data_IF_110479507348
#
_entry.id   IF_110479507348
#
_cell.length_a   1.000
_cell.length_b   1.000
_cell.length_c   1.000
_cell.angle_alpha   90.00
_cell.angle_beta   90.00
_cell.angle_gamma   90.00
#
_symmetry.space_group_name_H-M   'P 1'
#
loop_
_entity.id
_entity.type
_entity.pdbx_description
1 polymer ?
#
# COMPACT_ATOMS: atom_id res chain seq x y z
N UNK A 1 -15.61 2.93 -13.25
CA UNK A 1 -15.04 4.05 -12.05
C UNK A 1 -15.89 4.42 -11.55
N UNK A 2 -16.88 4.02 -10.16
CA UNK A 2 -17.92 4.01 -9.59
C UNK A 2 -17.91 6.02 -8.83
N UNK A 3 -18.74 5.83 -8.65
CA UNK A 3 -19.26 7.69 -8.28
C UNK A 3 -19.34 7.39 -6.54
N UNK A 4 -18.74 8.30 -5.70
CA UNK A 4 -18.49 8.08 -4.28
C UNK A 4 -20.00 7.65 -3.65
N UNK A 5 -21.54 7.81 -4.48
CA UNK A 5 -22.56 7.62 -3.83
C UNK A 5 -22.92 5.93 -4.56
N UNK A 6 -22.25 6.02 -5.58
CA UNK A 6 -22.53 4.45 -5.45
C UNK A 6 -21.06 3.55 -4.95
N UNK A 7 -20.50 3.73 -5.17
CA UNK A 7 -19.80 3.08 -3.60
C UNK A 7 -20.31 2.81 -1.91
N UNK A 8 -20.36 3.88 -1.85
CA UNK A 8 -21.89 3.73 -0.33
C UNK A 8 -22.58 3.02 -0.43
N UNK A 9 -23.52 3.11 -1.61
CA UNK A 9 -24.98 2.57 -1.61
C UNK A 9 -24.31 0.70 -1.72
N UNK A 10 -23.04 0.59 -2.75
CA UNK A 10 -22.44 -1.21 -2.22
C UNK A 10 -21.89 -1.73 -1.75
N UNK A 11 -21.57 -0.75 -0.62
CA UNK A 11 -21.22 -0.90 0.73
C UNK A 11 -22.24 -1.18 1.60
N UNK A 12 -23.17 -0.67 1.92
CA UNK A 12 -24.27 -1.14 2.83
C UNK A 12 -25.23 -2.07 2.57
N UNK A 13 -25.16 -2.18 0.87
CA UNK A 13 -25.28 -3.20 0.44
C UNK A 13 -24.90 -4.84 0.53
N UNK A 14 -23.78 -4.96 0.38
CA UNK A 14 -22.74 -5.57 0.68
C UNK A 14 -23.04 -5.91 2.20
N UNK A 15 -23.01 -4.94 3.25
CA UNK A 15 -22.83 -5.27 5.01
C UNK A 15 -24.32 -5.95 4.98
N UNK A 16 -25.16 -6.01 4.62
CA UNK A 16 -26.49 -6.55 4.62
C UNK A 16 -26.60 -7.57 3.91
N UNK A 17 -25.48 -8.56 3.21
CA UNK A 17 -25.71 -9.74 2.52
C UNK A 17 -25.42 -11.08 3.29
N UNK A 18 -26.15 -11.80 3.50
CA UNK A 18 -25.91 -12.89 3.62
C UNK A 18 -25.34 -14.24 3.87
N UNK A 19 -24.98 -14.31 2.09
CA UNK A 19 -24.18 -15.61 2.04
C UNK A 19 -22.67 -14.85 2.08
N UNK A 20 -21.43 -15.83 1.97
CA UNK A 20 -20.36 -15.42 1.22
C UNK A 20 -20.22 -14.88 0.10
N UNK A 21 -18.88 -13.79 0.31
CA UNK A 21 -18.83 -13.18 -1.00
C UNK A 21 -17.19 -13.05 -1.08
N UNK A 22 -16.67 -13.60 -1.89
CA UNK A 22 -15.56 -13.04 -2.61
C UNK A 22 -15.25 -11.88 -3.52
N UNK A 23 -14.68 -10.64 -2.82
CA UNK A 23 -14.49 -9.67 -3.95
C UNK A 23 -12.82 -9.32 -3.61
N UNK A 24 -12.55 -8.07 -5.16
CA UNK A 24 -11.30 -7.90 -5.46
C UNK A 24 -11.54 -6.64 -5.17
N UNK A 25 -10.73 -6.06 -4.47
CA UNK A 25 -10.84 -4.07 -4.76
C UNK A 25 -9.47 -3.99 -4.49
N UNK A 26 -8.80 -2.62 -4.87
CA UNK A 26 -7.76 -1.95 -4.60
C UNK A 26 -8.33 -0.64 -3.89
N UNK A 27 -9.36 -0.62 -3.22
CA UNK A 27 -9.85 0.57 -1.90
C UNK A 27 -9.92 -0.22 -0.53
N UNK A 28 -8.64 0.76 -0.08
CA UNK A 28 -8.74 0.32 1.74
C UNK A 28 -10.16 0.87 2.23
N UNK A 29 -10.87 1.45 1.86
CA UNK A 29 -12.12 2.15 2.36
C UNK A 29 -13.23 1.63 2.76
N UNK A 30 -13.86 0.72 1.29
CA UNK A 30 -14.46 0.11 0.97
C UNK A 30 -13.92 -1.59 1.32
N UNK A 31 -12.63 -2.06 1.43
CA UNK A 31 -12.03 -3.23 1.96
C UNK A 31 -12.62 -2.83 3.59
N UNK A 32 -12.15 -1.92 4.33
CA UNK A 32 -12.49 -1.88 5.87
C UNK A 32 -13.76 -2.04 5.99
N UNK A 33 -14.90 -1.64 5.28
CA UNK A 33 -16.01 -1.49 5.39
C UNK A 33 -16.76 -2.93 5.56
N UNK A 34 -16.25 -3.77 4.38
CA UNK A 34 -17.19 -4.98 4.20
C UNK A 34 -16.54 -6.03 4.17
N UNK A 35 -15.37 -6.45 4.21
CA UNK A 35 -14.39 -7.66 4.26
C UNK A 35 -14.38 -7.75 5.85
N UNK A 36 -14.79 -9.58 6.33
CA UNK A 36 -14.24 -9.95 7.29
C UNK A 36 -12.96 -10.72 7.15
N UNK A 37 -12.44 -11.10 6.42
CA UNK A 37 -11.27 -11.82 6.25
C UNK A 37 -10.24 -11.29 4.69
N UNK A 38 -9.03 -11.15 4.59
CA UNK A 38 -8.12 -10.76 3.97
C UNK A 38 -7.37 -12.06 3.24
N UNK A 39 -7.44 -12.61 1.90
CA UNK A 39 -6.82 -13.05 1.28
C UNK A 39 -5.60 -12.35 1.06
N UNK A 40 -4.48 -12.45 1.46
CA UNK A 40 -2.95 -11.69 0.76
C UNK A 40 -2.10 -12.46 -0.03
N UNK A 41 -1.97 -12.06 -1.82
CA UNK A 41 -1.28 -12.72 -2.28
C UNK A 41 0.06 -11.99 -2.93
N UNK A 42 0.84 -13.04 -2.31
CA UNK A 42 2.60 -12.34 -2.65
C UNK A 42 3.15 -13.84 -3.10
N UNK A 43 4.32 -13.09 -3.58
CA UNK A 43 5.41 -14.04 -3.91
C UNK A 43 4.67 -15.58 -4.14
N UNK A 44 3.81 -15.38 -5.00
CA UNK A 44 2.86 -16.56 -5.71
C UNK A 44 2.07 -17.46 -4.06
N UNK A 45 2.25 -17.04 -3.25
CA UNK A 45 1.48 -17.38 -2.56
C UNK A 45 0.03 -16.99 -1.47
N UNK A 46 -0.47 -17.51 -1.11
CA UNK A 46 -1.78 -16.93 -0.53
C UNK A 46 -1.63 -17.26 1.21
N UNK A 47 -1.88 -15.83 1.92
CA UNK A 47 -1.55 -15.94 3.06
C UNK A 47 -3.51 -15.32 3.46
N UNK A 48 -4.04 -15.83 4.36
CA UNK A 48 -5.32 -15.30 5.01
C UNK A 48 -4.94 -14.53 6.48
N UNK A 49 -5.70 -14.01 6.45
CA UNK A 49 -5.80 -13.11 7.94
C UNK A 49 -7.27 -12.66 8.40
N UNK A 50 -7.34 -12.76 9.36
CA UNK A 50 -8.80 -12.27 10.00
C UNK A 50 -9.32 -10.82 10.57
N UNK A 51 -10.10 -10.20 9.94
CA UNK A 51 -10.24 -8.88 10.03
C UNK A 51 -10.42 -7.90 9.04
N UNK A 52 -10.31 -6.95 9.24
CA UNK A 52 -10.32 -5.78 8.07
C UNK A 52 -9.18 -5.44 7.34
N UNK A 53 -9.04 -4.17 6.61
CA UNK A 53 -7.83 -4.30 6.20
C UNK A 53 -6.62 -3.16 6.79
N UNK A 54 -7.12 -2.58 7.92
CA UNK A 54 -6.25 -2.68 8.93
C UNK A 54 -5.04 -2.97 9.63
N UNK A 55 -6.63 -4.06 9.98
CA UNK A 55 -6.08 -5.34 10.97
C UNK A 55 -4.86 -6.09 10.03
N UNK A 56 -4.96 -6.15 9.09
CA UNK A 56 -4.10 -6.71 7.90
C UNK A 56 -2.88 -6.44 7.64
N UNK A 57 -3.31 -5.17 7.19
CA UNK A 57 -1.75 -4.19 7.46
C UNK A 57 -0.95 -4.41 8.52
N UNK A 58 -1.59 -3.69 9.88
CA UNK A 58 -0.78 -3.49 10.90
C UNK A 58 0.00 -5.32 11.33
N UNK A 59 -0.67 -6.67 11.07
CA UNK A 59 -0.34 -7.66 10.93
C UNK A 59 0.85 -7.95 9.94
N UNK A 60 0.84 -8.10 9.19
CA UNK A 60 1.50 -7.66 8.39
C UNK A 60 2.89 -7.05 8.45
N UNK A 61 2.94 -5.90 9.09
CA UNK A 61 3.83 -4.79 9.37
C UNK A 61 4.88 -5.65 10.67
N UNK A 62 4.01 -6.20 11.41
CA UNK A 62 4.60 -6.62 12.85
C UNK A 62 5.08 -7.75 12.21
N UNK A 63 4.53 -8.76 11.41
CA UNK A 63 5.38 -10.19 11.31
C UNK A 63 6.46 -10.11 10.48
N UNK A 64 6.86 -8.54 9.81
CA UNK A 64 7.63 -7.85 9.02
C UNK A 64 8.53 -7.69 10.07
N UNK A 65 8.34 -6.76 10.96
CA UNK A 65 9.32 -6.22 11.61
C UNK A 65 10.14 -7.40 12.36
N UNK A 66 9.51 -8.68 13.31
CA UNK A 66 9.60 -9.93 13.99
C UNK A 66 10.74 -10.45 13.14
N UNK A 67 10.47 -10.85 11.74
CA UNK A 67 11.30 -11.49 10.95
C UNK A 67 12.41 -10.55 10.58
N UNK A 68 12.56 -9.34 10.58
CA UNK A 68 14.26 -8.44 10.48
C UNK A 68 14.58 -8.92 11.37
N UNK A 69 14.31 -8.47 12.63
CA UNK A 69 14.62 -8.54 14.31
C UNK A 69 15.42 -10.20 14.70
N UNK A 70 14.88 -11.43 13.85
CA UNK A 70 15.48 -12.61 13.93
C UNK A 70 16.62 -12.67 12.93
N UNK A 71 16.53 -12.36 11.89
CA UNK A 71 17.10 -12.29 10.20
C UNK A 71 18.34 -11.13 11.30
N UNK A 72 18.44 -10.64 11.86
CA UNK A 72 19.35 -9.24 12.18
C UNK A 72 19.95 -10.30 13.58
N UNK A 73 19.37 -10.68 14.33
CA UNK A 73 20.07 -11.43 15.57
C UNK A 73 21.13 -13.10 15.23
N UNK A 74 20.72 -13.57 13.93
CA UNK A 74 20.81 -14.50 13.56
C UNK A 74 22.33 -14.43 12.42
N UNK A 75 22.02 -12.91 12.02
CA UNK A 75 22.84 -12.43 11.32
C UNK A 75 24.41 -12.13 12.45
N UNK A 76 23.74 -11.02 13.01
CA UNK A 76 24.94 -10.97 14.50
C UNK A 76 25.59 -12.30 15.03
N UNK A 77 24.99 -13.15 15.01
CA UNK A 77 25.26 -14.28 15.71
C UNK A 77 26.45 -14.97 15.18
N UNK A 78 26.15 -14.91 13.53
CA UNK A 78 27.00 -15.98 12.80
C UNK A 78 28.06 -14.97 12.53
N UNK A 79 28.03 -13.57 12.29
CA UNK A 79 29.54 -12.78 12.46
C UNK A 79 29.97 -12.43 13.51
N UNK A 80 30.11 -12.93 14.73
CA UNK A 80 30.59 -12.84 16.17
C UNK A 80 31.39 -14.43 16.13
N UNK A 81 30.14 -15.50 15.63
CA UNK A 81 31.36 -16.52 15.30
C UNK A 81 32.65 -16.82 14.64
N UNK A 82 32.09 -15.96 13.03
CA UNK A 82 32.66 -16.01 12.41
C UNK A 82 34.58 -15.24 12.73
N UNK A 83 34.16 -13.92 13.40
CA UNK A 83 35.66 -13.51 13.75
C UNK A 83 36.23 -14.13 14.90
N UNK A 84 35.27 -14.73 15.50
CA UNK A 84 36.18 -15.46 16.22
C UNK A 84 36.90 -16.71 15.62
N UNK A 85 36.18 -17.08 14.75
CA UNK A 85 37.06 -18.19 13.93
C UNK A 85 38.23 -17.81 12.99
N UNK A 86 37.99 -16.37 12.59
CA UNK A 86 39.10 -16.08 11.76
C UNK A 86 40.48 -15.54 12.92
N UNK A 87 40.00 -15.24 13.94
CA UNK A 87 40.88 -14.22 14.93
C UNK A 87 42.28 -15.07 15.73
N UNK A 88 41.19 -16.69 15.73
CA UNK A 88 41.54 -17.85 16.35
C UNK A 88 42.00 -18.73 15.44
N UNK A 89 41.89 -18.83 14.46
CA UNK A 89 42.46 -19.93 13.38
C UNK A 89 43.44 -20.40 13.19
N UNK A 90 44.63 -19.67 13.37
CA UNK A 90 46.02 -19.89 13.44
C UNK A 90 46.54 -20.15 15.18
N UNK A 91 45.54 -20.68 15.69
CA UNK A 91 46.23 -20.50 17.68
C UNK A 91 45.96 -22.19 17.89
N UNK A 92 47.08 -22.56 18.18
CA UNK A 92 47.22 -24.36 18.40
C UNK A 92 46.39 -24.65 19.20
N UNK A 93 46.75 -23.68 20.66
CA UNK A 93 46.00 -23.66 22.05
C UNK A 93 44.02 -23.42 21.92
N UNK A 94 43.57 -22.91 21.20
CA UNK A 94 42.41 -22.90 20.80
C UNK A 94 41.74 -23.55 19.70
N UNK A 95 42.31 -24.46 19.28
CA UNK A 95 42.01 -25.62 17.67
C UNK A 95 40.70 -25.91 17.98
N UNK A 96 40.82 -26.17 18.91
CA UNK A 96 39.30 -27.76 19.80
C UNK A 96 38.41 -26.32 19.67
N UNK A 97 38.04 -25.06 19.98
CA UNK A 97 37.08 -24.31 20.42
C UNK A 97 36.46 -23.74 19.21
N UNK A 98 37.90 -23.48 18.18
CA UNK A 98 37.59 -23.17 16.73
C UNK A 98 36.70 -24.19 15.91
N UNK A 99 37.19 -25.12 15.90
CA UNK A 99 36.73 -26.42 15.17
C UNK A 99 35.34 -27.04 15.62
N UNK A 100 34.91 -26.73 16.96
CA UNK A 100 33.35 -26.77 17.68
C UNK A 100 32.40 -25.67 17.18
N UNK A 101 32.95 -23.99 16.96
CA UNK A 101 32.66 -23.24 16.80
C UNK A 101 32.35 -23.16 14.95
N UNK A 102 33.28 -23.69 14.51
CA UNK A 102 32.62 -24.30 12.97
C UNK A 102 31.80 -25.15 12.43
N UNK A 103 32.19 -26.31 13.17
CA UNK A 103 30.70 -27.05 13.06
C UNK A 103 29.12 -26.48 13.48
N UNK A 104 29.25 -25.50 14.53
CA UNK A 104 28.34 -25.24 15.13
C UNK A 104 27.58 -24.40 13.95
N UNK A 105 28.89 -23.13 13.49
CA UNK A 105 28.33 -22.27 12.20
C UNK A 105 27.82 -22.93 11.14
N UNK A 106 28.07 -24.23 10.71
CA UNK A 106 27.51 -25.39 9.59
C UNK A 106 26.21 -25.22 9.49
N UNK A 107 25.54 -25.99 10.94
CA UNK A 107 24.39 -26.55 11.51
C UNK A 107 24.02 -25.49 11.33
N UNK A 108 24.05 -23.97 11.60
CA UNK A 108 23.05 -23.18 11.78
C UNK A 108 22.06 -22.95 10.34
N UNK A 109 20.55 -22.51 10.82
CA UNK A 109 20.30 -22.88 9.21
C UNK A 109 20.54 -21.56 8.43
N UNK A 110 19.92 -21.56 7.27
CA UNK A 110 20.53 -21.01 6.11
C UNK A 110 20.12 -19.57 6.53
N UNK A 111 20.51 -18.07 6.51
CA UNK A 111 19.74 -16.84 6.10
C UNK A 111 19.24 -16.19 5.22
N UNK A 112 17.91 -16.69 4.93
CA UNK A 112 17.42 -15.96 4.06
C UNK A 112 17.12 -14.53 4.30
N UNK A 113 17.96 -13.68 3.21
CA UNK A 113 16.85 -12.27 3.06
C UNK A 113 15.83 -11.85 2.67
N UNK A 114 15.01 -10.87 3.69
CA UNK A 114 13.81 -10.59 3.56
C UNK A 114 13.46 -9.99 2.11
N UNK A 115 12.89 -10.30 1.55
CA UNK A 115 12.28 -9.67 0.27
C UNK A 115 11.80 -8.50 0.72
N UNK A 116 12.05 -7.36 0.29
CA UNK A 116 11.72 -5.65 0.60
C UNK A 116 10.61 -5.37 -0.77
N UNK A 117 9.18 -4.77 -0.10
CA UNK A 117 8.46 -4.74 -1.05
C UNK A 117 8.85 -2.76 -1.74
N UNK A 118 8.76 -3.24 -2.90
CA UNK A 118 9.45 -1.44 -3.64
C UNK A 118 9.03 -0.62 -3.05
N UNK A 119 9.18 0.36 -2.28
CA UNK A 119 8.41 1.69 -1.53
C UNK A 119 8.47 2.54 -3.12
N UNK A 120 7.00 3.10 -3.34
CA UNK A 120 7.41 4.13 -4.46
C UNK A 120 7.40 5.40 -3.93
N UNK A 121 8.21 6.27 -4.49
CA UNK A 121 7.80 7.66 -4.11
C UNK A 121 7.91 8.62 -4.95
N UNK A 122 6.93 9.02 -5.04
CA UNK A 122 6.14 9.89 -5.91
C UNK A 122 6.95 11.49 -5.87
N UNK A 123 8.03 11.77 -6.09
CA UNK A 123 7.81 13.57 -6.41
C UNK A 123 7.89 13.92 -7.84
N UNK A 124 6.95 15.50 -7.32
CA UNK A 124 6.85 16.21 -8.33
C UNK A 124 8.19 16.59 -8.36
N UNK A 125 8.45 17.38 -9.46
CA UNK A 125 9.59 18.33 -9.71
C UNK A 125 8.99 19.93 -8.97
N UNK A 126 10.11 20.19 -8.11
CA UNK A 126 9.99 21.76 -7.37
C UNK A 126 10.53 22.62 -8.06
N UNK A 127 10.75 23.05 -9.50
CA UNK A 127 11.78 23.90 -10.46
C UNK A 127 10.59 24.24 -11.27
N UNK A 128 9.83 24.14 -10.91
CA UNK A 128 8.45 25.43 -12.09
C UNK A 128 8.67 26.72 -11.88
N UNK A 129 8.42 27.67 -12.83
CA UNK A 129 8.59 28.99 -13.11
C UNK A 129 7.67 29.42 -12.27
N UNK A 130 7.01 30.41 -11.76
CA UNK A 130 6.54 31.10 -10.80
C UNK A 130 5.57 31.71 -11.57
N UNK A 131 4.52 31.33 -12.02
CA UNK A 131 3.71 32.08 -12.22
C UNK A 131 2.76 33.14 -11.78
N UNK A 132 2.69 34.11 -12.02
CA UNK A 132 1.89 35.49 -11.66
C UNK A 132 0.98 35.06 -11.94
N UNK A 133 -0.37 35.36 -10.47
CA UNK A 133 -1.64 35.27 -10.04
C UNK A 133 -2.62 36.36 -11.67
N UNK A 134 -3.44 35.62 -11.87
CA UNK A 134 -4.33 35.03 -11.51
C UNK A 134 -3.54 33.50 -12.54
N UNK A 135 -3.87 32.52 -11.88
CA UNK A 135 -3.05 31.39 -12.97
C UNK A 135 -4.22 30.43 -13.58
N UNK A 136 -4.95 30.74 -13.36
CA UNK A 136 -6.13 30.44 -14.04
C UNK A 136 -7.94 30.89 -13.69
N UNK A 137 -7.75 32.06 -14.48
CA UNK A 137 -9.40 32.17 -14.50
C UNK A 137 -10.90 31.86 -14.73
N UNK A 138 -11.60 31.43 -14.61
CA UNK A 138 -12.73 31.33 -15.63
C UNK A 138 -14.15 32.32 -15.49
N UNK A 139 -14.73 32.93 -16.03
CA UNK A 139 -15.51 34.24 -15.97
C UNK A 139 -16.57 33.72 -16.74
N UNK A 140 -18.21 33.51 -15.98
CA UNK A 140 -19.13 33.43 -16.52
C UNK A 140 -19.36 32.48 -17.80
N UNK A 141 -18.78 31.46 -17.44
CA UNK A 141 -18.27 30.58 -19.14
C UNK A 141 -19.64 29.35 -18.99
N UNK A 142 -20.03 29.53 -20.25
CA UNK A 142 -20.95 28.49 -20.64
C UNK A 142 -21.08 27.34 -21.23
N UNK A 143 -21.22 25.96 -21.02
CA UNK A 143 -21.17 24.83 -21.90
C UNK A 143 -21.64 24.04 -21.95
N UNK A 144 -21.87 23.20 -23.21
CA UNK A 144 -23.21 22.68 -23.52
C UNK A 144 -22.63 21.53 -24.65
N UNK A 145 -23.01 20.11 -24.52
CA UNK A 145 -22.43 19.28 -26.02
C UNK A 145 -23.54 19.23 -27.10
N UNK A 146 -25.15 19.55 -26.83
CA UNK A 146 -25.97 20.07 -27.36
C UNK A 146 -26.63 20.88 -27.00
N UNK A 147 -27.53 21.80 -27.61
CA UNK A 147 -28.40 22.93 -27.38
C UNK A 147 -29.03 22.61 -26.50
N UNK A 148 -29.90 21.57 -25.61
CA UNK A 148 -30.78 21.12 -25.40
C UNK A 148 -30.77 20.38 -23.82
N UNK A 149 -29.18 20.67 -23.59
CA UNK A 149 -28.67 20.34 -22.38
C UNK A 149 -27.25 20.85 -22.22
N UNK A 150 -27.63 22.09 -21.42
CA UNK A 150 -26.26 23.00 -20.50
C UNK A 150 -25.81 22.42 -19.68
N UNK A 151 -24.76 22.13 -19.59
CA UNK A 151 -23.71 21.45 -18.50
C UNK A 151 -23.03 22.67 -17.52
N UNK A 152 -22.52 23.90 -17.91
CA UNK A 152 -22.09 25.03 -17.10
C UNK A 152 -23.17 26.02 -17.52
N UNK A 153 -23.40 26.92 -16.75
CA UNK A 153 -24.05 27.97 -16.86
C UNK A 153 -23.80 29.07 -15.69
N UNK A 154 -22.92 30.21 -16.45
CA UNK A 154 -22.35 30.99 -15.70
C UNK A 154 -21.41 30.73 -14.59
N UNK A 155 -20.55 30.36 -14.89
CA UNK A 155 -19.00 29.07 -14.26
C UNK A 155 -18.12 29.92 -13.91
N UNK A 156 -17.84 30.94 -12.90
CA UNK A 156 -16.77 31.31 -12.56
C UNK A 156 -15.63 30.91 -11.39
N UNK A 157 -14.89 30.35 -11.91
CA UNK A 157 -13.51 29.71 -11.10
C UNK A 157 -12.45 30.22 -10.92
N UNK A 158 -11.64 31.02 -9.75
CA UNK A 158 -9.89 31.15 -10.22
C UNK A 158 -9.56 29.88 -9.37
N UNK A 159 -8.36 30.03 -9.66
CA UNK A 159 -7.03 29.12 -9.26
C UNK A 159 -5.82 29.49 -9.01
N UNK A 160 -5.31 30.02 -7.70
CA UNK A 160 -3.87 30.74 -8.07
C UNK A 160 -2.66 29.21 -7.41
N UNK A 161 -1.66 29.98 -7.64
CA UNK A 161 -0.29 28.85 -7.27
C UNK A 161 -0.42 27.43 -6.19
N UNK A 162 -0.99 28.02 -5.17
CA UNK A 162 -0.96 27.30 -3.77
C UNK A 162 -3.04 26.02 -3.88
N UNK A 163 -3.59 26.87 -5.07
CA UNK A 163 -5.00 26.26 -4.67
C UNK A 163 -4.89 24.45 -5.38
N UNK A 164 -5.79 23.66 -3.45
CA UNK A 164 -5.86 22.57 -3.89
C UNK A 164 -7.11 22.11 -4.32
N UNK A 165 -7.94 21.96 -6.18
CA UNK A 165 -9.09 22.28 -6.46
C UNK A 165 -9.42 20.58 -6.57
N UNK A 166 -10.66 19.81 -6.00
CA UNK A 166 -11.12 18.67 -6.12
C UNK A 166 -12.30 18.56 -6.83
N UNK A 167 -12.17 18.24 -8.53
CA UNK A 167 -13.53 17.92 -9.37
C UNK A 167 -14.20 16.64 -9.34
N UNK A 168 -15.27 16.83 -8.56
CA UNK A 168 -15.98 15.93 -8.52
C UNK A 168 -17.21 15.87 -9.17
N UNK A 169 -17.51 14.69 -9.23
CA UNK A 169 -18.53 14.22 -10.68
C UNK A 169 -19.75 13.20 -10.50
N UNK A 170 -20.43 13.14 -10.23
CA UNK A 170 -21.81 12.24 -10.16
C UNK A 170 -22.02 11.56 -11.33
N UNK A 171 -21.79 10.24 -11.27
CA UNK A 171 -21.88 9.40 -12.91
C UNK A 171 -23.85 9.23 -12.37
N UNK A 172 -23.90 10.71 -13.63
CA UNK A 172 -25.04 9.95 -14.44
C UNK A 172 -25.72 9.29 -15.09
N UNK A 173 -25.54 7.37 -14.50
CA UNK A 173 -25.82 6.78 -15.04
C UNK A 173 -27.42 6.45 -15.40
N UNK A 174 -28.05 6.94 -16.09
CA UNK A 174 -29.42 6.41 -16.58
C UNK A 174 -29.60 5.44 -15.89
N UNK A 175 -29.81 5.11 -14.92
CA UNK A 175 -31.41 4.32 -14.12
C UNK A 175 -32.07 4.92 -14.35
N UNK A 176 -32.85 4.65 -15.73
CA UNK A 176 -34.63 5.22 -15.76
C UNK A 176 -35.18 3.99 -14.69
N UNK A 177 -35.84 4.84 -13.89
CA UNK A 177 -37.12 3.90 -12.95
C UNK A 177 -38.08 3.27 -13.97
N UNK A 178 -37.88 3.70 -15.21
CA UNK A 178 -39.28 2.98 -16.53
C UNK A 178 -39.43 2.20 -17.34
N UNK A 179 -38.10 1.46 -17.04
CA UNK A 179 -37.78 0.23 -18.72
C UNK A 179 -37.86 -1.35 -17.48
#
# INVERSE_FOLDING_TARGET
>A
MLDVRAILWLENYLQTWQTTILVVSHDRNFLNAVVTDIIHLHSQRLESYRGDYENFVKTKEDRLKNQQREYEAQFQYREHIQVFIDRFRYNANRAAQVQSKLKLLEKLPELKPLEKETEVTLKFPDNFEKLSPPVLQLDEVEFYYNTDQRLFTQLSVSADLESRICIVRINHTALNPDD
#
